data_IF_513876242760
#
_entry.id   IF_513876242760
#
_cell.length_a   1.000
_cell.length_b   1.000
_cell.length_c   1.000
_cell.angle_alpha   90.00
_cell.angle_beta   90.00
_cell.angle_gamma   90.00
#
_symmetry.space_group_name_H-M   'P 1'
#
loop_
_entity.id
_entity.type
_entity.pdbx_description
1 polymer ?
#
# COMPACT_ATOMS: atom_id res chain seq x y z
N UNK A 1 -18.66 9.71 -0.30
CA UNK A 1 -18.34 8.70 -1.31
C UNK A 1 -17.31 7.61 -0.53
N UNK A 2 -17.46 6.61 -0.68
CA UNK A 2 -16.99 5.26 -0.44
C UNK A 2 -15.39 5.26 -1.30
N UNK A 3 -14.33 4.88 -0.64
CA UNK A 3 -13.17 4.26 -1.30
C UNK A 3 -12.84 3.33 -0.46
N UNK A 4 -12.61 2.15 -1.22
CA UNK A 4 -11.72 1.39 -0.67
C UNK A 4 -9.99 1.47 -0.77
N UNK A 5 -9.71 1.68 -0.38
CA UNK A 5 -7.91 2.28 -0.26
C UNK A 5 -6.98 1.38 0.12
N UNK A 6 -6.76 -0.06 -0.34
CA UNK A 6 -6.34 -0.93 -0.32
C UNK A 6 -6.84 -2.56 -0.88
N UNK A 7 -7.18 -2.79 -2.07
CA UNK A 7 -7.67 -3.88 -2.44
C UNK A 7 -7.12 -4.89 -3.39
N UNK A 8 -6.57 -5.85 -2.95
CA UNK A 8 -5.84 -7.10 -3.52
C UNK A 8 -6.67 -7.78 -5.34
N UNK A 9 -7.75 -7.26 -5.88
CA UNK A 9 -8.42 -7.70 -6.81
C UNK A 9 -7.61 -7.78 -8.04
N UNK A 10 -6.71 -8.08 -7.91
CA UNK A 10 -5.35 -8.66 -8.85
C UNK A 10 -5.18 -9.91 -8.59
N UNK A 11 -5.43 -10.60 -7.11
CA UNK A 11 -5.41 -11.67 -6.94
C UNK A 11 -6.12 -12.83 -7.82
N UNK A 12 -5.53 -14.32 -7.28
CA UNK A 12 -6.05 -15.21 -8.61
C UNK A 12 -7.42 -15.19 -7.96
N UNK A 13 -7.62 -15.29 -6.33
CA UNK A 13 -8.63 -15.88 -5.96
C UNK A 13 -10.11 -14.96 -6.42
N UNK A 14 -9.92 -13.79 -7.45
CA UNK A 14 -11.03 -13.19 -7.88
C UNK A 14 -10.89 -13.74 -9.37
N UNK A 15 -9.99 -14.51 -9.62
CA UNK A 15 -10.27 -14.65 -11.15
C UNK A 15 -11.79 -15.13 -12.34
N UNK A 16 -12.52 -15.91 -11.18
CA UNK A 16 -13.85 -16.15 -12.07
C UNK A 16 -14.50 -15.13 -11.67
N UNK A 17 -14.94 -14.19 -10.92
CA UNK A 17 -15.62 -13.16 -10.08
C UNK A 17 -15.32 -11.98 -10.44
N UNK A 18 -14.09 -11.62 -10.65
CA UNK A 18 -13.65 -10.00 -10.53
C UNK A 18 -14.48 -9.18 -10.63
N UNK A 19 -14.72 -9.14 -12.38
CA UNK A 19 -15.51 -8.04 -12.93
C UNK A 19 -17.05 -8.15 -12.02
N UNK A 20 -17.60 -8.88 -11.40
CA UNK A 20 -18.99 -9.33 -10.88
C UNK A 20 -19.30 -8.60 -9.37
N UNK A 21 -17.59 -8.87 -8.74
CA UNK A 21 -17.36 -8.54 -7.34
C UNK A 21 -16.99 -6.70 -7.55
N UNK A 22 -16.18 -5.96 -8.43
CA UNK A 22 -16.03 -4.89 -8.80
C UNK A 22 -17.62 -3.97 -8.89
N UNK A 23 -18.51 -4.38 -9.71
CA UNK A 23 -20.07 -4.02 -10.08
C UNK A 23 -20.63 -3.98 -8.91
N UNK A 24 -20.55 -4.92 -7.88
CA UNK A 24 -21.59 -4.83 -6.64
C UNK A 24 -20.81 -4.28 -5.68
N UNK A 25 -19.44 -3.83 -5.76
CA UNK A 25 -18.58 -3.15 -4.64
C UNK A 25 -19.27 -1.58 -4.97
N UNK A 26 -19.38 -1.08 -6.32
CA UNK A 26 -19.84 0.39 -7.04
C UNK A 26 -21.71 0.60 -6.73
N UNK A 27 -22.21 -0.64 -6.88
CA UNK A 27 -23.48 -0.55 -6.85
C UNK A 27 -23.70 -0.75 -4.87
N UNK A 28 -22.99 -1.13 -4.28
CA UNK A 28 -23.46 -0.52 -2.66
C UNK A 28 -22.37 0.54 -2.43
N UNK A 29 -22.04 1.76 -3.35
CA UNK A 29 -21.36 3.22 -3.32
C UNK A 29 -19.98 2.71 -3.17
N UNK A 30 -18.73 1.75 -3.47
CA UNK A 30 -17.65 1.96 -3.16
C UNK A 30 -17.26 3.01 -4.84
N UNK A 31 -16.87 4.19 -4.66
CA UNK A 31 -16.73 4.94 -6.12
C UNK A 31 -15.35 4.36 -6.71
N UNK A 32 -14.26 4.38 -5.47
CA UNK A 32 -13.02 3.74 -5.71
C UNK A 32 -12.34 2.67 -5.23
N UNK A 33 -11.81 1.78 -5.75
CA UNK A 33 -10.85 1.01 -5.39
C UNK A 33 -9.48 1.13 -5.81
N UNK A 34 -8.30 1.62 -4.40
CA UNK A 34 -7.34 1.30 -4.82
C UNK A 34 -6.31 -0.56 -4.70
N UNK A 35 -5.80 -0.60 -5.94
CA UNK A 35 -5.48 -1.94 -5.87
C UNK A 35 -3.75 -2.30 -6.39
N UNK A 36 -3.04 -1.99 -4.95
CA UNK A 36 -1.74 -2.26 -4.71
C UNK A 36 -1.10 -3.53 -5.31
N UNK A 37 -0.26 -3.46 -6.94
CA UNK A 37 0.96 -4.42 -6.81
C UNK A 37 1.71 -4.84 -5.86
N UNK A 38 1.86 -6.11 -5.88
CA UNK A 38 3.46 -6.62 -4.53
C UNK A 38 4.39 -6.94 -5.00
N UNK A 39 4.13 -6.97 -6.88
CA UNK A 39 5.72 -7.77 -7.39
C UNK A 39 5.30 -7.20 -8.77
N UNK A 40 6.68 -7.41 -9.31
CA UNK A 40 6.57 -6.27 -10.85
C UNK A 40 5.99 -7.02 -11.88
N UNK A 41 5.54 -8.76 -11.67
CA UNK A 41 4.66 -9.28 -12.09
C UNK A 41 3.65 -9.15 -12.72
N UNK A 42 3.04 -8.22 -11.69
CA UNK A 42 1.46 -7.83 -11.52
C UNK A 42 1.35 -6.65 -12.21
N UNK A 43 2.19 -5.78 -12.13
CA UNK A 43 2.32 -4.71 -13.09
C UNK A 43 0.86 -4.49 -13.81
N UNK A 44 1.39 -5.37 -15.37
CA UNK A 44 0.37 -5.58 -15.94
C UNK A 44 -1.30 -6.05 -15.96
N UNK A 45 -1.04 -6.77 -15.04
CA UNK A 45 -3.28 -7.43 -14.58
C UNK A 45 -3.40 -6.05 -13.78
N UNK A 46 -2.78 -5.44 -13.04
CA UNK A 46 -3.20 -4.10 -12.33
C UNK A 46 -3.38 -3.11 -13.07
N UNK A 47 -2.55 -2.80 -14.17
CA UNK A 47 -2.71 -1.82 -15.03
C UNK A 47 -4.13 -1.92 -15.91
N UNK A 48 -3.97 -3.20 -16.55
CA UNK A 48 -5.04 -3.62 -17.44
C UNK A 48 -6.36 -3.83 -16.35
N UNK A 49 -6.62 -3.73 -14.99
CA UNK A 49 -7.62 -3.76 -14.86
C UNK A 49 -8.33 -2.32 -14.27
N UNK A 50 -7.08 -1.46 -14.38
CA UNK A 50 -7.69 0.14 -14.53
C UNK A 50 -8.07 0.37 -15.54
N UNK A 51 -7.51 -0.26 -16.99
CA UNK A 51 -8.20 0.34 -18.13
C UNK A 51 -9.75 -0.21 -17.84
N UNK A 52 -9.41 -1.81 -17.59
CA UNK A 52 -10.93 -2.38 -18.12
C UNK A 52 -12.04 -1.79 -16.81
N UNK A 53 -11.62 -1.36 -15.63
CA UNK A 53 -12.23 -0.63 -14.61
C UNK A 53 -11.64 0.66 -14.31
N UNK A 54 -12.08 1.45 -14.56
CA UNK A 54 -12.02 2.72 -13.96
C UNK A 54 -11.75 3.28 -12.82
N UNK A 55 -12.54 2.50 -12.24
CA UNK A 55 -13.02 2.68 -10.54
C UNK A 55 -11.67 1.73 -9.71
N UNK A 56 -11.26 1.15 -10.30
CA UNK A 56 -9.84 0.14 -9.65
C UNK A 56 -8.95 1.11 -10.46
N UNK A 57 -7.87 1.73 -9.54
CA UNK A 57 -6.99 2.89 -9.45
C UNK A 57 -5.69 2.00 -8.93
N UNK A 58 -4.59 2.02 -9.86
CA UNK A 58 -2.87 1.52 -9.74
C UNK A 58 -2.25 1.69 -8.82
N UNK A 59 -1.39 1.09 -8.09
CA UNK A 59 -0.70 1.40 -7.25
C UNK A 59 0.62 0.22 -7.11
N UNK A 60 1.52 0.96 -7.86
CA UNK A 60 2.48 -0.32 -8.42
C UNK A 60 3.77 -0.05 -7.47
N UNK A 61 4.02 -1.48 -6.73
CA UNK A 61 5.12 -1.58 -6.05
C UNK A 61 6.25 -3.00 -5.47
N UNK A 62 6.59 -2.89 -4.71
CA UNK A 62 7.62 -4.51 -5.08
C UNK A 62 7.78 -4.49 -3.19
N UNK A 63 6.70 -5.38 -2.78
CA UNK A 63 6.63 -5.58 -1.50
C UNK A 63 7.36 -6.37 -0.74
N UNK A 64 7.60 -5.99 0.40
CA UNK A 64 8.43 -6.74 1.38
C UNK A 64 8.43 -7.77 1.27
N UNK A 65 7.30 -8.44 1.90
CA UNK A 65 7.29 -10.30 1.55
C UNK A 65 8.06 -10.80 0.35
N UNK A 66 7.64 -10.44 -0.65
CA UNK A 66 8.26 -10.79 -1.96
C UNK A 66 9.95 -10.50 -2.28
N UNK A 67 10.83 -9.95 -1.15
CA UNK A 67 11.98 -9.77 -1.55
C UNK A 67 12.92 -10.86 -1.97
N UNK A 68 12.88 -11.95 -2.13
CA UNK A 68 13.44 -13.07 -2.92
C UNK A 68 13.02 -13.84 -4.40
N UNK A 69 11.91 -12.74 -4.70
CA UNK A 69 11.88 -12.77 -5.80
C UNK A 69 11.90 -11.74 -6.65
N UNK A 70 12.38 -10.30 -5.82
CA UNK A 70 12.55 -8.52 -6.48
C UNK A 70 14.43 -9.12 -7.28
N UNK A 71 14.09 -8.61 -8.27
CA UNK A 71 15.34 -8.20 -8.81
C UNK A 71 15.80 -6.36 -9.41
N UNK A 72 16.95 -6.33 -9.02
CA UNK A 72 17.45 -4.50 -9.20
C UNK A 72 16.84 -4.29 -10.32
N UNK A 73 16.58 -4.76 -11.66
CA UNK A 73 15.99 -4.38 -12.68
C UNK A 73 14.34 -4.38 -12.75
N UNK A 74 13.86 -4.67 -11.56
CA UNK A 74 12.40 -4.35 -11.20
C UNK A 74 11.98 -3.00 -10.84
N UNK A 75 13.42 -2.50 -10.05
CA UNK A 75 13.12 -1.24 -9.48
C UNK A 75 13.69 0.00 -11.25
N UNK A 76 13.80 -0.41 -12.03
CA UNK A 76 14.15 0.39 -13.50
C UNK A 76 12.82 0.10 -14.10
N UNK A 77 12.44 -1.29 -14.02
CA UNK A 77 11.18 -1.32 -14.58
C UNK A 77 9.52 -0.54 -14.06
N UNK A 78 9.92 -0.35 -12.82
CA UNK A 78 9.10 0.48 -11.74
C UNK A 78 8.98 1.99 -12.42
N UNK A 79 10.66 2.50 -12.20
CA UNK A 79 10.43 3.66 -12.96
C UNK A 79 9.84 4.03 -14.07
N UNK A 80 10.39 3.33 -15.09
CA UNK A 80 10.06 3.37 -16.58
C UNK A 80 8.32 3.08 -17.04
N UNK A 81 7.77 2.64 -16.01
CA UNK A 81 6.08 2.21 -16.14
C UNK A 81 5.68 3.27 -15.07
N UNK A 82 6.32 4.04 -14.19
CA UNK A 82 5.65 5.00 -13.33
C UNK A 82 5.44 6.18 -14.21
N UNK A 83 6.40 6.33 -15.27
CA UNK A 83 6.43 7.40 -16.13
C UNK A 83 5.67 7.74 -17.26
N UNK A 84 5.42 6.47 -17.75
CA UNK A 84 4.83 5.92 -18.72
C UNK A 84 3.13 5.89 -18.63
N UNK A 85 2.63 5.55 -17.34
CA UNK A 85 1.73 5.04 -16.86
C UNK A 85 0.89 5.86 -16.17
N UNK A 86 1.72 6.72 -15.18
CA UNK A 86 1.47 7.56 -14.02
C UNK A 86 0.50 6.50 -13.16
N UNK A 87 0.59 5.86 -12.33
CA UNK A 87 -0.42 5.56 -11.54
C UNK A 87 -0.34 6.17 -10.25
N UNK A 88 -1.85 5.83 -9.44
CA UNK A 88 -2.29 6.92 -8.58
C UNK A 88 -0.73 7.08 -7.15
N UNK A 89 -0.63 6.38 -6.74
CA UNK A 89 0.52 5.84 -5.79
C UNK A 89 1.59 4.77 -6.35
N UNK A 90 2.93 4.63 -5.53
CA UNK A 90 3.44 3.97 -5.57
C UNK A 90 3.42 3.05 -4.09
N UNK A 91 3.08 1.52 -3.97
CA UNK A 91 2.48 0.52 -3.25
C UNK A 91 1.89 -0.64 -3.93
N UNK A 92 2.03 -1.63 -2.96
CA UNK A 92 3.13 -1.53 -2.06
C UNK A 92 4.30 -1.88 -1.40
N UNK A 93 5.02 -0.98 -0.35
CA UNK A 93 6.01 -0.73 -0.38
C UNK A 93 6.03 -1.17 1.04
N UNK A 94 7.35 -1.11 1.99
CA UNK A 94 7.75 -1.23 3.05
C UNK A 94 8.00 -1.96 3.77
N UNK A 95 8.20 -2.43 5.24
CA UNK A 95 8.87 -3.32 6.01
C UNK A 95 8.15 -4.25 6.94
N UNK A 96 8.37 -5.87 6.60
CA UNK A 96 7.88 -6.64 7.55
C UNK A 96 8.79 -7.06 8.48
N UNK A 97 8.89 -6.82 9.67
CA UNK A 97 9.64 -7.60 10.63
C UNK A 97 8.73 -8.58 11.67
N UNK A 98 7.83 -8.94 11.38
CA UNK A 98 6.73 -10.02 11.80
C UNK A 98 7.39 -11.58 10.87
N UNK A 99 7.20 -11.60 9.57
CA UNK A 99 7.58 -12.92 9.28
C UNK A 99 9.11 -13.19 9.41
N UNK A 100 9.10 -14.16 9.75
CA UNK A 100 10.68 -14.92 10.00
C UNK A 100 11.55 -15.21 8.19
N UNK A 101 12.82 -15.36 8.24
CA UNK A 101 13.46 -15.28 6.73
C UNK A 101 13.74 -14.40 6.02
N UNK A 102 12.92 -13.22 6.44
CA UNK A 102 13.20 -11.61 5.37
C UNK A 102 14.78 -11.01 5.49
N UNK A 103 15.29 -11.15 5.05
CA UNK A 103 16.40 -9.64 5.58
C UNK A 103 15.89 -8.49 5.45
N UNK A 104 16.78 -8.07 6.57
CA UNK A 104 16.27 -6.42 6.53
C UNK A 104 17.13 -5.50 5.72
N UNK A 105 18.02 -5.87 5.65
CA UNK A 105 18.70 -5.12 4.23
C UNK A 105 18.99 -5.10 3.20
N UNK A 106 18.05 -6.25 2.42
CA UNK A 106 17.23 -5.93 1.45
C UNK A 106 16.01 -5.85 1.17
N UNK A 107 15.01 -6.16 2.52
CA UNK A 107 13.87 -4.66 2.42
C UNK A 107 14.25 -3.58 2.33
N UNK A 108 14.72 -2.80 3.50
CA UNK A 108 15.42 -1.86 3.46
C UNK A 108 15.98 -0.69 2.16
N UNK A 109 16.51 -1.59 1.59
CA UNK A 109 17.11 -1.72 0.33
C UNK A 109 16.28 -1.40 -0.84
N UNK A 110 14.79 -2.31 -1.07
CA UNK A 110 13.92 -1.73 -1.77
C UNK A 110 12.77 -0.55 -1.52
N UNK A 111 12.22 -0.91 -0.04
CA UNK A 111 11.78 0.31 0.33
C UNK A 111 12.57 1.86 -0.28
N UNK A 112 13.35 2.16 0.11
CA UNK A 112 14.02 3.13 0.19
C UNK A 112 14.47 2.93 -1.24
N UNK A 113 14.71 2.71 -2.11
CA UNK A 113 14.70 2.97 -3.86
C UNK A 113 13.20 3.49 -4.53
N UNK A 114 12.62 2.43 -3.74
CA UNK A 114 10.87 3.12 -3.85
C UNK A 114 10.21 3.90 -3.74
N UNK A 115 11.19 4.85 -2.27
CA UNK A 115 11.03 6.14 -1.99
C UNK A 115 11.36 7.01 -2.60
N UNK A 116 12.32 7.00 -3.15
CA UNK A 116 12.91 7.93 -4.19
C UNK A 116 12.30 7.77 -5.46
N UNK A 117 11.36 6.75 -6.48
CA UNK A 117 10.81 7.00 -7.09
C UNK A 117 9.62 7.91 -6.47
N UNK A 118 9.08 7.68 -5.65
CA UNK A 118 7.46 8.07 -4.53
C UNK A 118 8.01 9.79 -4.93
N UNK A 119 9.03 10.08 -4.57
CA UNK A 119 9.40 11.32 -4.80
C UNK A 119 10.01 12.19 -5.78
N UNK A 120 10.68 11.42 -6.42
CA UNK A 120 11.17 12.39 -8.05
C UNK A 120 9.71 12.46 -9.16
N UNK A 121 8.48 11.82 -8.71
CA UNK A 121 7.11 11.78 -9.36
C UNK A 121 6.17 12.82 -8.65
N UNK A 122 6.37 13.43 -7.65
CA UNK A 122 5.97 13.30 -6.42
C UNK A 122 4.22 12.78 -6.64
N UNK A 123 4.61 11.35 -6.23
CA UNK A 123 3.69 10.33 -6.06
C UNK A 123 3.15 9.83 -4.32
N UNK A 124 2.24 10.12 -4.04
CA UNK A 124 1.74 9.18 -2.68
C UNK A 124 2.35 8.19 -2.19
N UNK A 125 2.35 7.22 -1.29
CA UNK A 125 2.74 5.85 -0.66
C UNK A 125 1.91 4.91 -0.44
N UNK A 126 1.65 3.90 -1.00
CA UNK A 126 0.52 2.62 -0.23
C UNK A 126 1.67 2.08 0.82
N UNK A 127 1.87 2.15 2.22
CA UNK A 127 2.46 1.21 3.02
C UNK A 127 2.62 0.30 3.80
N UNK A 128 2.98 -0.52 3.38
CA UNK A 128 3.78 -2.11 4.45
C UNK A 128 3.96 -1.87 5.71
N UNK A 129 3.37 -1.88 6.89
CA UNK A 129 4.58 -1.99 8.17
C UNK A 129 3.41 -2.92 9.18
N UNK A 130 4.65 -4.05 9.24
CA UNK A 130 4.06 -4.83 9.89
C UNK A 130 5.74 -4.90 11.43
N UNK A 131 5.06 -4.63 12.36
CA UNK A 131 6.52 -4.50 13.51
C UNK A 131 7.44 -3.42 12.99
N UNK A 132 7.28 -2.37 12.45
CA UNK A 132 8.01 -1.99 11.76
C UNK A 132 7.94 -0.30 11.99
N UNK A 133 7.10 -0.44 12.60
CA UNK A 133 6.21 1.43 12.39
C UNK A 133 7.65 2.64 12.33
N UNK A 134 8.04 2.78 13.33
CA UNK A 134 9.18 3.01 13.83
C UNK A 134 10.80 3.48 12.41
N UNK A 135 11.26 1.94 11.69
CA UNK A 135 11.76 2.13 10.71
C UNK A 135 10.96 2.95 9.63
N UNK A 136 9.56 2.26 9.01
CA UNK A 136 9.27 3.18 8.42
C UNK A 136 8.99 4.49 7.92
N UNK A 137 8.95 5.28 9.41
CA UNK A 137 8.39 6.65 9.78
C UNK A 137 9.84 7.22 9.34
N UNK A 138 11.23 6.44 10.19
CA UNK A 138 12.84 6.87 10.27
C UNK A 138 12.65 7.03 8.48
N UNK A 139 12.63 6.08 7.62
CA UNK A 139 12.68 6.49 5.94
C UNK A 139 11.53 7.57 5.14
N UNK A 140 10.63 8.12 5.95
CA UNK A 140 9.81 8.49 4.95
C UNK A 140 10.23 9.99 5.73
N UNK A 141 10.78 10.32 6.54
CA UNK A 141 11.17 11.71 7.29
C UNK A 141 12.60 11.83 6.61
N UNK A 142 13.37 10.91 6.01
CA UNK A 142 14.90 10.97 5.71
C UNK A 142 14.40 11.04 3.90
N UNK A 143 13.56 10.47 3.24
CA UNK A 143 13.30 10.60 2.32
C UNK A 143 12.46 11.68 2.01
N UNK A 144 11.59 12.65 2.74
CA UNK A 144 10.69 13.85 2.80
C UNK A 144 9.50 13.79 2.03
N UNK A 145 8.85 12.31 2.54
CA UNK A 145 7.23 11.90 1.96
C UNK A 145 6.58 12.02 2.91
N UNK A 146 5.59 13.04 2.28
CA UNK A 146 4.44 13.72 3.08
C UNK A 146 2.97 13.09 2.59
N UNK A 147 3.01 12.48 1.98
CA UNK A 147 1.24 11.83 1.68
C UNK A 147 1.66 10.64 1.46
N UNK A 148 0.52 9.93 1.91
CA UNK A 148 0.40 8.42 1.77
C UNK A 148 -0.90 7.82 2.86
N UNK A 149 -0.44 6.17 2.20
CA UNK A 149 -1.70 5.66 3.58
C UNK A 149 -0.97 4.72 4.35
N UNK A 150 -1.09 4.67 5.90
CA UNK A 150 -0.18 3.65 6.30
C UNK A 150 -1.48 2.40 6.47
N UNK A 151 -1.21 1.36 5.65
CA UNK A 151 -2.44 0.66 5.32
C UNK A 151 -2.90 -0.13 6.43
N UNK A 152 -3.47 -1.10 6.84
CA UNK A 152 -3.81 -2.26 8.01
C UNK A 152 -3.55 -1.71 8.98
N UNK A 153 -3.17 -0.39 9.60
CA UNK A 153 -2.23 0.58 10.59
C UNK A 153 -2.80 -0.38 11.96
N UNK A 154 -1.34 -0.97 12.38
CA UNK A 154 -1.22 -1.64 13.93
C UNK A 154 -0.11 -0.85 14.53
N UNK A 155 -0.51 -0.05 15.92
CA UNK A 155 0.74 0.42 16.47
C UNK A 155 0.14 1.13 17.55
N UNK A 156 0.85 1.97 18.00
CA UNK A 156 0.50 2.80 19.31
C UNK A 156 -0.08 4.08 19.14
N UNK A 157 -1.03 4.89 19.94
CA UNK A 157 -1.68 6.21 19.75
C UNK A 157 -0.18 7.28 19.06
N UNK A 158 0.79 7.22 20.01
CA UNK A 158 2.17 7.75 19.65
C UNK A 158 2.47 7.31 18.15
N UNK A 159 2.83 6.03 17.47
CA UNK A 159 3.06 6.11 16.44
C UNK A 159 1.98 6.42 15.52
N UNK A 160 0.61 6.50 15.63
CA UNK A 160 -0.62 7.17 14.63
C UNK A 160 0.04 8.41 14.70
N UNK A 161 0.00 9.06 15.91
CA UNK A 161 0.27 10.87 15.58
C UNK A 161 1.70 11.41 14.97
N UNK A 162 2.42 10.36 14.84
CA UNK A 162 3.76 10.48 14.40
C UNK A 162 3.54 10.05 12.59
N UNK A 163 2.66 9.64 12.34
CA UNK A 163 2.44 8.91 10.71
C UNK A 163 1.15 10.64 10.49
N UNK A 164 0.14 10.89 11.38
CA UNK A 164 -0.28 12.25 11.08
C UNK A 164 0.36 13.63 10.85
N UNK A 165 1.34 12.97 11.93
CA UNK A 165 2.13 14.38 11.80
C UNK A 165 3.29 14.59 10.73
N UNK A 166 3.72 13.48 9.70
CA UNK A 166 4.04 13.12 8.19
C UNK A 166 3.45 13.59 7.40
N UNK A 167 1.69 13.48 7.60
CA UNK A 167 1.26 14.05 6.28
C UNK A 167 -0.02 12.41 5.83
N UNK A 168 0.52 11.41 6.89
CA UNK A 168 0.09 10.11 5.97
C UNK A 168 -1.82 9.77 6.66
N UNK A 169 -2.43 8.91 5.88
CA UNK A 169 -3.69 9.04 6.59
C UNK A 169 -3.74 6.88 6.99
N UNK A 170 -4.74 7.17 8.24
CA UNK A 170 -3.96 5.72 8.74
C UNK A 170 -5.43 5.08 8.19
N UNK A 171 -5.26 3.42 7.38
CA UNK A 171 -6.33 2.49 6.69
C UNK A 171 -6.37 1.80 7.84
N UNK A 172 -7.39 1.64 8.23
CA UNK A 172 -8.13 0.52 9.06
C UNK A 172 -9.16 -0.63 8.27
N UNK A 173 -8.55 -1.74 8.52
CA UNK A 173 -9.57 -2.62 7.73
C UNK A 173 -10.58 -3.54 8.72
N UNK A 174 -10.74 -4.75 8.00
CA UNK A 174 -12.01 -5.63 8.58
C UNK A 174 -11.19 -6.09 10.43
N UNK A 175 -10.22 -6.30 10.45
CA UNK A 175 -9.31 -6.27 11.67
C UNK A 175 -10.22 -5.63 12.74
N UNK A 176 -10.79 -4.60 12.87
CA UNK A 176 -11.35 -3.43 13.60
C UNK A 176 -12.66 -3.95 14.50
N UNK A 177 -13.13 -4.89 13.46
CA UNK A 177 -14.42 -5.69 13.63
C UNK A 177 -14.47 -6.61 14.62
N UNK A 178 -13.08 -7.17 14.90
CA UNK A 178 -12.72 -8.38 16.04
C UNK A 178 -12.80 -7.68 17.44
N UNK A 179 -13.83 -8.36 17.88
CA UNK A 179 -13.89 -7.79 20.16
C UNK A 179 -12.75 -7.65 20.42
N UNK A 180 -11.55 -8.33 20.39
CA UNK A 180 -10.27 -8.47 20.67
C UNK A 180 -9.45 -7.64 20.40
N UNK A 181 -9.60 -6.77 19.45
CA UNK A 181 -9.13 -5.63 18.95
C UNK A 181 -9.65 -4.32 19.23
N UNK A 182 -9.38 -4.20 20.89
CA UNK A 182 -9.45 -3.25 21.65
C UNK A 182 -8.50 -2.38 21.27
N UNK A 183 -7.25 -1.89 21.06
CA UNK A 183 -6.48 -0.75 21.09
C UNK A 183 -6.84 -0.48 19.26
N UNK A 184 -7.34 -1.50 18.49
CA UNK A 184 -7.29 -0.80 17.20
C UNK A 184 -8.41 -0.12 16.87
N UNK A 185 -10.00 -0.92 17.37
CA UNK A 185 -11.19 0.13 17.93
C UNK A 185 -10.87 1.33 18.55
N UNK A 186 -10.23 1.39 19.39
CA UNK A 186 -10.07 2.82 20.33
C UNK A 186 -9.50 3.42 19.02
N UNK A 187 -8.35 3.51 18.65
CA UNK A 187 -7.27 4.06 17.57
C UNK A 187 -8.68 4.82 16.65
N UNK A 188 -9.38 3.67 15.92
CA UNK A 188 -10.15 4.06 15.10
C UNK A 188 -11.55 5.17 15.66
N UNK A 189 -12.06 5.24 16.46
CA UNK A 189 -12.80 6.22 16.99
C UNK A 189 -12.34 7.88 17.64
N UNK A 190 -10.89 7.54 18.55
CA UNK A 190 -10.09 8.73 18.90
C UNK A 190 -9.71 9.63 17.98
N UNK A 191 -8.84 9.10 16.79
CA UNK A 191 -7.52 9.68 16.07
C UNK A 191 -8.73 10.80 14.90
N UNK A 192 -7.80 11.81 14.74
CA UNK A 192 -8.73 12.39 13.37
C UNK A 192 -9.33 12.08 12.22
N UNK A 193 -10.39 12.41 11.38
CA UNK A 193 -10.27 12.69 10.89
C UNK A 193 -9.36 13.03 9.18
#
# INVERSE_FOLDING_TARGET
MLIDTHCHLDAAEFDEDRTRVIQRAQQNGVAMIVVPAVQCAAFAAVLALHEQHAACVPALGLHPMYIHVHLPEHLAILRATVEHQRPAAIGEIGLDLFVPGLDFNIQEYYFTEQLKVARDFDLPVVLHSRRANDQVLKQLRRFNIRRGIAHAFSGSQQQAEAFITQGFKLGFGGAMTYTRATNLRRLAAELPL
#
